data_IF_937149693884
#
_entry.id   IF_937149693884
#
_cell.length_a   1.000
_cell.length_b   1.000
_cell.length_c   1.000
_cell.angle_alpha   90.00
_cell.angle_beta   90.00
_cell.angle_gamma   90.00
#
_symmetry.space_group_name_H-M   'P 1'
#
loop_
_entity.id
_entity.type
_entity.pdbx_description
1 polymer ?
#
# COMPACT_ATOMS: atom_id res chain seq x y z
N UNK A 1 64.44 -30.52 87.39
CA UNK A 1 62.92 -30.30 87.90
C UNK A 1 62.64 -29.34 87.21
N UNK A 2 61.93 -29.01 86.30
CA UNK A 2 61.51 -28.09 85.69
C UNK A 2 61.29 -26.68 86.40
N UNK A 3 61.43 -25.57 86.33
CA UNK A 3 61.27 -24.51 87.15
C UNK A 3 60.05 -23.46 86.90
N UNK A 4 59.00 -23.28 87.58
CA UNK A 4 57.31 -22.84 87.23
C UNK A 4 57.50 -21.91 86.22
N UNK A 5 58.45 -20.63 86.13
CA UNK A 5 58.94 -19.77 85.26
C UNK A 5 59.11 -20.56 83.77
N UNK A 6 59.97 -21.63 83.81
CA UNK A 6 60.06 -22.20 82.38
C UNK A 6 58.72 -22.93 81.60
N UNK A 7 58.01 -23.19 82.61
CA UNK A 7 56.54 -24.07 82.34
C UNK A 7 55.76 -22.47 81.75
N UNK A 8 55.52 -21.01 82.44
CA UNK A 8 55.02 -20.63 82.18
C UNK A 8 55.37 -19.83 80.60
N UNK A 9 56.85 -19.91 80.26
CA UNK A 9 57.50 -19.52 78.92
C UNK A 9 57.15 -20.42 78.42
N UNK A 10 57.06 -21.44 78.26
CA UNK A 10 56.37 -22.54 77.10
C UNK A 10 55.10 -22.61 76.99
N UNK A 11 54.30 -22.15 78.09
CA UNK A 11 52.97 -22.15 77.86
C UNK A 11 52.40 -20.58 77.02
N UNK A 12 53.18 -19.96 77.59
CA UNK A 12 53.06 -18.03 76.79
C UNK A 12 53.61 -18.59 75.19
N UNK A 13 54.57 -19.25 75.07
CA UNK A 13 54.74 -19.45 73.69
C UNK A 13 53.79 -20.53 73.25
N UNK A 14 53.40 -21.43 73.71
CA UNK A 14 52.24 -22.00 72.74
C UNK A 14 51.08 -21.29 72.36
N UNK A 15 50.66 -20.64 73.30
CA UNK A 15 49.31 -19.55 73.19
C UNK A 15 49.57 -19.04 71.89
N UNK A 16 50.82 -18.42 72.22
CA UNK A 16 50.89 -17.16 70.69
C UNK A 16 51.72 -17.92 69.65
N UNK A 17 51.71 -18.92 69.17
CA UNK A 17 52.14 -19.74 68.38
C UNK A 17 50.33 -20.43 67.76
N UNK A 18 49.51 -20.71 69.08
CA UNK A 18 48.25 -21.11 68.33
C UNK A 18 47.42 -20.26 68.04
N UNK A 19 47.55 -18.62 68.75
CA UNK A 19 46.86 -17.31 68.27
C UNK A 19 47.64 -16.83 66.29
N UNK A 20 48.73 -17.06 66.84
CA UNK A 20 49.42 -16.70 65.37
C UNK A 20 49.03 -17.86 64.05
N UNK A 21 48.75 -19.23 64.29
CA UNK A 21 48.32 -19.58 63.41
C UNK A 21 46.46 -19.45 63.14
N UNK A 22 45.92 -19.02 64.33
CA UNK A 22 44.26 -18.94 64.03
C UNK A 22 44.73 -17.67 63.41
N UNK A 23 45.09 -16.61 63.30
CA UNK A 23 45.09 -15.25 62.76
C UNK A 23 45.74 -15.39 61.63
N UNK A 24 46.56 -16.83 60.83
CA UNK A 24 47.12 -16.93 60.08
C UNK A 24 45.97 -17.36 59.00
N UNK A 25 45.22 -18.55 59.87
CA UNK A 25 44.13 -19.29 59.17
C UNK A 25 42.85 -17.94 58.73
N UNK A 26 42.67 -17.56 59.48
CA UNK A 26 41.68 -16.47 58.97
C UNK A 26 41.96 -15.19 57.84
N UNK A 27 43.07 -15.01 57.87
CA UNK A 27 43.67 -14.01 56.74
C UNK A 27 43.39 -15.60 55.22
N UNK A 28 44.30 -15.96 55.37
CA UNK A 28 43.98 -17.27 54.32
C UNK A 28 42.95 -17.30 53.96
N UNK A 29 41.78 -18.15 54.46
CA UNK A 29 40.24 -18.07 54.40
C UNK A 29 39.57 -16.83 53.71
N UNK A 30 40.20 -15.65 54.68
CA UNK A 30 39.47 -14.68 53.71
C UNK A 30 40.43 -14.03 52.00
N UNK A 31 41.44 -14.49 52.18
CA UNK A 31 41.81 -14.29 51.05
C UNK A 31 41.44 -15.14 50.04
N UNK A 32 41.03 -16.64 50.32
CA UNK A 32 40.64 -17.49 49.04
C UNK A 32 38.95 -17.18 48.92
N UNK A 33 38.37 -16.50 49.87
CA UNK A 33 36.85 -16.51 49.47
C UNK A 33 37.00 -14.81 48.79
N UNK A 34 38.04 -13.67 48.75
CA UNK A 34 38.28 -12.87 48.08
C UNK A 34 38.58 -12.95 46.41
N UNK A 35 39.09 -14.26 46.31
CA UNK A 35 39.68 -14.69 44.91
C UNK A 35 38.32 -15.50 44.61
N UNK A 36 37.48 -15.83 45.26
CA UNK A 36 36.50 -17.09 44.61
C UNK A 36 35.18 -15.75 44.26
N UNK A 37 34.97 -14.61 44.77
CA UNK A 37 34.39 -13.41 44.80
C UNK A 37 34.95 -12.85 43.58
N UNK A 38 36.02 -12.47 43.23
CA UNK A 38 36.43 -12.30 41.79
C UNK A 38 36.32 -13.04 41.01
N UNK A 39 36.39 -14.27 41.27
CA UNK A 39 36.28 -14.58 39.81
C UNK A 39 34.43 -14.85 39.26
N UNK A 40 33.97 -15.13 40.69
CA UNK A 40 32.04 -14.93 40.60
C UNK A 40 31.50 -13.80 39.78
N UNK A 41 32.25 -12.71 39.93
CA UNK A 41 32.25 -11.35 39.74
C UNK A 41 32.67 -10.89 38.23
N UNK A 42 33.52 -11.49 38.10
CA UNK A 42 33.97 -11.54 36.59
C UNK A 42 33.54 -12.22 35.41
N UNK A 43 32.89 -13.77 36.14
CA UNK A 43 31.73 -14.46 35.05
C UNK A 43 30.90 -13.84 34.91
N UNK A 44 30.36 -13.03 36.08
CA UNK A 44 29.17 -12.46 35.88
C UNK A 44 28.76 -11.53 35.06
N UNK A 45 29.67 -10.54 35.18
CA UNK A 45 29.86 -9.56 33.71
C UNK A 45 30.01 -9.53 32.56
N UNK A 46 30.85 -10.76 32.09
CA UNK A 46 31.14 -11.65 31.45
C UNK A 46 29.82 -12.21 30.66
N UNK A 47 28.78 -12.76 31.59
CA UNK A 47 27.84 -13.32 31.15
C UNK A 47 27.01 -11.64 30.84
N UNK A 48 26.09 -10.86 31.56
CA UNK A 48 26.23 -9.92 31.45
C UNK A 48 25.88 -9.07 29.98
N UNK A 49 27.34 -8.64 29.87
CA UNK A 49 27.78 -8.56 28.64
C UNK A 49 27.29 -9.35 27.32
N UNK A 50 27.90 -10.27 27.29
CA UNK A 50 27.16 -11.38 26.27
C UNK A 50 25.76 -10.73 26.00
N UNK A 51 24.99 -11.00 27.16
CA UNK A 51 23.64 -10.51 26.28
C UNK A 51 23.08 -9.46 26.30
N UNK A 52 23.67 -8.49 26.47
CA UNK A 52 23.71 -7.51 26.19
C UNK A 52 23.90 -6.79 24.66
N UNK A 53 24.89 -7.65 24.42
CA UNK A 53 26.00 -7.97 22.91
C UNK A 53 24.55 -8.31 22.30
N UNK A 54 24.17 -9.47 22.49
CA UNK A 54 23.32 -10.15 21.99
C UNK A 54 21.86 -9.42 21.78
N UNK A 55 21.68 -9.07 22.62
CA UNK A 55 20.30 -8.36 22.71
C UNK A 55 19.84 -6.88 21.69
N UNK A 56 21.39 -6.14 21.69
CA UNK A 56 21.65 -5.01 21.09
C UNK A 56 21.86 -5.74 19.07
N UNK A 57 22.66 -6.74 18.98
CA UNK A 57 22.35 -7.44 17.68
C UNK A 57 20.97 -7.40 17.44
N UNK A 58 20.34 -8.24 18.10
CA UNK A 58 18.77 -8.81 17.38
C UNK A 58 18.22 -7.58 17.30
N UNK A 59 18.00 -6.28 18.07
CA UNK A 59 17.41 -5.19 18.17
C UNK A 59 18.05 -4.22 16.85
N UNK A 60 19.66 -4.08 16.52
CA UNK A 60 19.66 -3.88 15.39
C UNK A 60 19.06 -3.89 14.00
N UNK A 61 19.09 -5.54 14.19
CA UNK A 61 18.80 -6.41 12.99
C UNK A 61 17.72 -6.38 12.65
N UNK A 62 16.56 -6.19 13.94
CA UNK A 62 15.47 -5.90 13.69
C UNK A 62 15.00 -4.03 13.22
N UNK A 63 15.54 -3.35 13.57
CA UNK A 63 15.54 -2.16 12.80
C UNK A 63 15.77 -2.17 11.74
N UNK A 64 17.21 -2.80 11.27
CA UNK A 64 17.51 -2.96 10.01
C UNK A 64 16.63 -3.07 8.73
N UNK A 65 15.52 -4.18 9.47
CA UNK A 65 14.83 -4.71 8.62
C UNK A 65 13.54 -3.82 8.43
N UNK A 66 12.94 -3.10 9.42
CA UNK A 66 12.22 -2.20 9.76
C UNK A 66 12.63 -1.73 8.52
N UNK A 67 13.73 -0.25 8.91
CA UNK A 67 13.61 0.63 7.83
C UNK A 67 14.10 -0.09 5.88
N UNK A 68 14.34 -1.26 5.95
CA UNK A 68 14.32 -1.43 4.31
C UNK A 68 12.86 -2.21 4.17
N UNK A 69 11.62 -2.76 5.01
CA UNK A 69 10.69 -2.38 4.49
C UNK A 69 10.09 -1.56 4.45
N UNK A 70 10.79 -0.49 5.14
CA UNK A 70 9.71 0.95 5.26
C UNK A 70 10.13 1.82 3.63
N UNK A 71 11.73 1.66 3.52
CA UNK A 71 12.21 2.05 2.37
C UNK A 71 11.19 1.42 0.63
N UNK A 72 11.17 0.00 1.22
CA UNK A 72 10.60 -0.55 -0.33
C UNK A 72 8.91 -0.54 -0.42
N UNK A 73 8.54 0.21 0.86
CA UNK A 73 7.17 0.25 0.86
C UNK A 73 6.94 2.07 0.33
N UNK A 74 7.24 2.55 0.60
CA UNK A 74 7.31 4.03 0.33
C UNK A 74 7.79 4.09 -1.10
N UNK A 75 9.05 3.51 -1.94
CA UNK A 75 9.30 3.24 -3.09
C UNK A 75 8.35 2.73 -4.38
N UNK A 76 7.10 1.36 -3.53
CA UNK A 76 6.57 1.07 -4.27
C UNK A 76 4.98 1.88 -4.05
N UNK A 77 5.00 2.69 -2.93
CA UNK A 77 3.95 3.83 -2.76
C UNK A 77 4.14 5.43 -3.97
N UNK A 78 5.55 5.38 -4.28
CA UNK A 78 5.65 6.31 -5.38
C UNK A 78 5.36 5.91 -6.85
N UNK A 79 6.00 5.00 -6.88
CA UNK A 79 5.77 3.85 -8.47
C UNK A 79 4.26 3.66 -8.78
N UNK A 80 3.13 3.57 -7.63
CA UNK A 80 2.05 3.41 -7.67
C UNK A 80 1.02 4.91 -8.17
N UNK A 81 1.80 6.14 -7.13
CA UNK A 81 1.36 7.57 -7.58
C UNK A 81 1.48 8.32 -8.86
N UNK A 82 3.17 7.95 -9.45
CA UNK A 82 3.32 8.09 -10.48
C UNK A 82 2.79 7.59 -11.77
N UNK A 83 2.48 6.15 -11.56
CA UNK A 83 1.56 5.42 -12.68
C UNK A 83 0.17 5.90 -12.57
N UNK A 84 -0.48 6.04 -11.37
CA UNK A 84 -1.88 6.77 -11.56
C UNK A 84 -1.69 8.11 -12.29
N UNK A 85 -0.84 8.47 -11.62
CA UNK A 85 -0.87 10.68 -12.52
C UNK A 85 -0.68 10.01 -14.19
N UNK A 86 0.28 9.46 -14.87
CA UNK A 86 0.41 9.02 -16.16
C UNK A 86 -1.20 8.52 -16.63
N UNK A 87 -1.77 7.81 -15.79
CA UNK A 87 -2.99 7.39 -16.29
C UNK A 87 -4.27 8.45 -16.51
N UNK A 88 -4.25 9.07 -15.57
CA UNK A 88 -4.72 10.45 -15.74
C UNK A 88 -4.92 10.99 -16.99
N UNK A 89 -3.27 11.89 -16.65
CA UNK A 89 -2.96 12.41 -17.63
C UNK A 89 -3.57 11.68 -18.94
N UNK A 90 -3.24 10.53 -19.20
CA UNK A 90 -3.75 9.87 -20.24
C UNK A 90 -5.21 9.82 -20.41
N UNK A 91 -5.62 9.36 -19.60
CA UNK A 91 -7.18 9.79 -19.90
C UNK A 91 -7.93 11.15 -19.84
N UNK A 92 -7.50 12.00 -20.14
CA UNK A 92 -7.36 13.45 -20.13
C UNK A 92 -7.26 13.57 -21.71
N UNK A 93 -6.10 12.99 -21.96
CA UNK A 93 -5.63 13.30 -23.88
C UNK A 93 -6.81 12.56 -24.67
N UNK A 94 -7.22 11.20 -24.32
CA UNK A 94 -7.93 10.10 -24.52
C UNK A 94 -9.61 11.01 -24.72
N UNK A 95 -9.79 12.03 -24.08
CA UNK A 95 -11.23 12.56 -24.10
C UNK A 95 -10.82 13.96 -24.84
N UNK A 96 -9.35 14.82 -24.85
CA UNK A 96 -9.24 15.98 -25.80
C UNK A 96 -9.33 15.01 -27.08
N UNK A 97 -8.72 14.42 -27.58
CA UNK A 97 -8.37 13.31 -28.47
C UNK A 97 -9.96 12.74 -29.39
N UNK A 98 -10.88 12.21 -28.47
CA UNK A 98 -12.17 11.98 -28.36
C UNK A 98 -13.05 13.52 -29.28
N UNK A 99 -12.52 14.41 -28.29
CA UNK A 99 -13.53 15.24 -28.82
C UNK A 99 -13.07 16.11 -30.19
N UNK A 100 -11.93 15.67 -30.64
CA UNK A 100 -11.61 16.00 -32.16
C UNK A 100 -12.37 14.75 -33.14
N UNK A 101 -13.06 13.61 -32.85
CA UNK A 101 -13.76 12.96 -33.56
C UNK A 101 -15.21 13.35 -33.61
N UNK A 102 -15.54 13.96 -32.77
CA UNK A 102 -16.77 14.39 -32.86
C UNK A 102 -17.12 15.17 -34.33
N UNK A 103 -16.55 15.44 -34.78
CA UNK A 103 -16.65 16.25 -36.22
C UNK A 103 -16.43 15.37 -37.18
N UNK A 104 -16.03 14.46 -37.34
CA UNK A 104 -15.75 13.44 -38.14
C UNK A 104 -16.99 12.27 -38.41
N UNK A 105 -16.71 12.31 -39.75
CA UNK A 105 -18.04 11.02 -40.16
C UNK A 105 -17.99 9.57 -39.59
N UNK A 106 -17.27 8.97 -38.90
CA UNK A 106 -16.60 7.99 -38.37
C UNK A 106 -17.65 8.50 -37.04
N UNK A 107 -18.13 9.51 -36.24
CA UNK A 107 -18.94 9.74 -35.23
C UNK A 107 -20.08 9.54 -35.67
N UNK A 108 -20.35 9.81 -36.99
CA UNK A 108 -22.05 9.59 -37.50
C UNK A 108 -22.32 7.82 -37.72
N UNK A 109 -21.61 7.18 -37.69
CA UNK A 109 -21.36 5.47 -37.77
C UNK A 109 -21.55 4.92 -36.47
N UNK A 110 -20.91 5.56 -35.52
CA UNK A 110 -21.08 5.19 -34.03
C UNK A 110 -22.35 5.87 -33.68
N UNK A 111 -22.96 6.83 -33.93
CA UNK A 111 -24.40 7.28 -33.38
C UNK A 111 -25.34 6.16 -33.63
N UNK A 112 -25.21 5.44 -35.15
CA UNK A 112 -26.01 4.90 -35.70
C UNK A 112 -26.07 3.94 -34.93
N UNK A 113 -24.86 3.26 -35.09
CA UNK A 113 -24.90 1.51 -34.11
C UNK A 113 -25.45 1.70 -32.79
N UNK A 114 -25.04 2.94 -32.07
CA UNK A 114 -25.57 3.06 -30.60
C UNK A 114 -27.08 3.54 -30.58
N UNK A 115 -27.62 3.98 -31.91
CA UNK A 115 -29.52 4.27 -32.55
C UNK A 115 -29.87 2.41 -32.16
N UNK A 116 -29.14 2.17 -33.00
CA UNK A 116 -29.86 0.18 -33.61
C UNK A 116 -29.65 -0.53 -32.36
N UNK A 117 -28.90 -0.44 -31.20
CA UNK A 117 -29.03 -1.28 -29.80
C UNK A 117 -30.35 -0.41 -28.99
N UNK A 118 -30.91 0.57 -29.33
CA UNK A 118 -31.96 0.79 -28.15
C UNK A 118 -33.13 -0.45 -28.61
N UNK A 119 -33.25 -1.21 -29.89
CA UNK A 119 -34.18 -1.72 -30.62
C UNK A 119 -33.88 -3.39 -28.98
N UNK A 120 -32.97 -3.82 -29.11
CA UNK A 120 -32.32 -4.94 -28.10
C UNK A 120 -32.63 -4.70 -27.22
N UNK A 121 -32.27 -3.04 -26.66
CA UNK A 121 -32.75 -2.97 -24.81
C UNK A 121 -34.13 -2.50 -24.69
N UNK A 122 -34.96 -1.78 -25.19
CA UNK A 122 -35.95 -1.56 -24.83
C UNK A 122 -37.21 -1.91 -25.51
N UNK A 123 -37.04 -3.24 -25.95
CA UNK A 123 -37.91 -4.10 -26.56
C UNK A 123 -39.43 -4.17 -25.62
N UNK A 124 -40.55 -3.98 -26.43
CA UNK A 124 -41.59 -3.85 -25.69
C UNK A 124 -42.00 -2.70 -25.12
N UNK A 125 -40.89 -1.40 -24.70
CA UNK A 125 -41.13 0.05 -24.55
C UNK A 125 -41.13 0.79 -25.80
N UNK A 126 -42.52 1.11 -25.87
CA UNK A 126 -42.48 2.78 -27.19
C UNK A 126 -42.30 3.91 -27.00
N UNK A 127 -42.01 4.15 -25.50
CA UNK A 127 -42.04 5.76 -25.32
C UNK A 127 -40.57 5.98 -24.54
N UNK A 128 -39.93 6.54 -25.24
CA UNK A 128 -38.64 6.91 -24.70
C UNK A 128 -38.15 8.12 -24.74
N UNK A 129 -36.94 8.48 -23.77
CA UNK A 129 -36.66 9.74 -23.86
C UNK A 129 -35.48 9.97 -24.06
N UNK A 130 -35.12 11.10 -24.77
CA UNK A 130 -33.38 10.50 -25.44
C UNK A 130 -32.85 12.04 -24.75
N UNK A 131 -31.67 11.71 -23.47
CA UNK A 131 -31.08 13.36 -23.38
C UNK A 131 -29.58 13.10 -24.60
N UNK A 132 -30.02 14.41 -24.87
CA UNK A 132 -28.88 14.59 -26.07
C UNK A 132 -28.18 16.31 -25.77
N UNK A 133 -26.71 16.23 -26.31
CA UNK A 133 -26.08 17.95 -26.42
C UNK A 133 -26.83 18.34 -27.88
N UNK A 134 -26.72 20.11 -27.15
CA UNK A 134 -27.28 20.55 -28.55
C UNK A 134 -26.37 20.51 -29.75
N UNK A 135 -25.11 20.34 -29.74
CA UNK A 135 -24.30 20.17 -30.50
C UNK A 135 -24.91 18.89 -31.82
N UNK A 136 -25.13 18.00 -31.07
CA UNK A 136 -25.32 16.79 -31.31
C UNK A 136 -26.83 16.86 -31.64
N UNK A 137 -27.44 17.08 -31.49
CA UNK A 137 -29.49 17.27 -31.92
C UNK A 137 -29.94 16.88 -33.24
N UNK A 138 -29.21 17.92 -33.91
CA UNK A 138 -30.03 17.71 -35.33
C UNK A 138 -29.29 16.10 -36.25
N UNK A 139 -28.36 15.81 -36.08
CA UNK A 139 -27.94 14.32 -36.55
C UNK A 139 -28.07 13.59 -35.91
N UNK A 140 -28.42 13.42 -34.58
CA UNK A 140 -28.96 12.00 -33.66
C UNK A 140 -30.45 12.08 -34.10
N UNK A 141 -31.54 13.33 -34.18
CA UNK A 141 -32.54 13.28 -34.76
C UNK A 141 -32.98 12.56 -35.98
N UNK A 142 -32.18 13.20 -36.99
CA UNK A 142 -32.19 12.71 -38.16
C UNK A 142 -32.21 11.13 -38.39
N UNK A 143 -31.04 10.64 -37.56
CA UNK A 143 -30.74 8.88 -37.06
C UNK A 143 -31.68 8.55 -36.42
N UNK A 144 -32.55 8.71 -35.25
CA UNK A 144 -33.39 8.33 -34.70
C UNK A 144 -34.88 7.95 -35.25
N UNK A 145 -35.17 9.25 -36.25
CA UNK A 145 -36.26 9.29 -37.09
C UNK A 145 -36.23 8.34 -38.57
N UNK A 146 -34.77 8.11 -38.55
CA UNK A 146 -34.78 7.03 -39.29
C UNK A 146 -35.09 5.58 -39.66
N UNK A 147 -34.28 5.46 -37.76
CA UNK A 147 -33.87 3.74 -37.19
C UNK A 147 -35.52 3.57 -36.77
N UNK A 148 -36.28 4.24 -35.52
CA UNK A 148 -36.82 4.41 -34.82
C UNK A 148 -38.20 4.04 -34.74
N UNK A 149 -38.57 4.30 -36.01
CA UNK A 149 -39.46 4.19 -36.73
C UNK A 149 -41.22 4.01 -35.64
N UNK A 150 -40.95 3.17 -34.70
CA UNK A 150 -41.89 2.19 -34.22
C UNK A 150 -41.83 2.77 -32.92
N UNK A 151 -41.19 3.96 -32.03
CA UNK A 151 -40.67 4.54 -30.98
C UNK A 151 -41.42 5.77 -30.86
N UNK A 152 -42.09 6.49 -30.15
CA UNK A 152 -42.21 7.76 -29.44
C UNK A 152 -40.89 8.28 -28.61
N UNK A 153 -40.46 8.86 -29.60
CA UNK A 153 -39.34 9.97 -28.88
C UNK A 153 -39.23 11.45 -28.15
N UNK A 154 -39.40 11.50 -27.21
CA UNK A 154 -38.80 13.15 -26.46
C UNK A 154 -38.13 13.33 -26.13
N UNK A 155 -37.10 14.02 -26.98
CA UNK A 155 -35.88 15.28 -27.30
C UNK A 155 -35.98 15.88 -25.68
N UNK A 156 -34.49 15.84 -25.04
CA UNK A 156 -34.24 16.63 -24.00
C UNK A 156 -32.59 16.97 -24.36
N UNK A 157 -32.46 18.52 -24.28
CA UNK A 157 -30.71 19.02 -24.96
C UNK A 157 -30.53 19.30 -23.20
N UNK A 158 -30.49 18.18 -22.31
CA UNK A 158 -30.22 18.28 -21.24
C UNK A 158 -29.07 17.93 -20.91
N UNK A 159 -27.50 17.49 -21.45
CA UNK A 159 -26.39 17.01 -21.58
C UNK A 159 -25.55 17.46 -21.98
N UNK A 160 -25.53 18.22 -20.79
CA UNK A 160 -24.06 19.73 -20.56
C UNK A 160 -22.69 18.73 -20.47
N UNK A 161 -22.10 17.71 -19.72
CA UNK A 161 -21.61 17.25 -19.13
C UNK A 161 -20.68 16.49 -19.73
N UNK A 162 -21.04 16.10 -21.06
CA UNK A 162 -20.72 15.14 -22.19
C UNK A 162 -20.17 15.76 -23.18
N UNK A 163 -18.89 15.35 -23.63
CA UNK A 163 -18.26 15.49 -24.76
C UNK A 163 -18.81 15.40 -26.19
N UNK A 164 -20.21 13.84 -25.74
CA UNK A 164 -20.52 13.74 -27.17
C UNK A 164 -21.41 12.11 -27.19
N UNK A 165 -22.74 12.10 -27.69
CA UNK A 165 -23.29 10.66 -27.45
C UNK A 165 -24.69 11.17 -27.25
N UNK A 166 -25.35 9.73 -26.67
CA UNK A 166 -26.78 10.45 -25.92
C UNK A 166 -26.84 9.23 -24.47
N UNK A 167 -28.20 10.04 -23.79
CA UNK A 167 -28.40 9.30 -23.27
C UNK A 167 -30.25 8.84 -23.62
N UNK A 168 -30.30 7.35 -23.79
CA UNK A 168 -31.52 7.11 -23.11
C UNK A 168 -32.47 6.51 -22.13
N UNK A 169 -33.68 6.84 -22.07
CA UNK A 169 -34.45 6.50 -20.77
C UNK A 169 -36.13 6.26 -21.39
N UNK A 170 -36.40 4.75 -20.63
CA UNK A 170 -37.79 4.75 -20.84
C UNK A 170 -38.69 6.43 -19.76
N UNK A 171 -40.01 6.55 -20.98
CA UNK A 171 -41.01 7.13 -19.88
C UNK A 171 -41.13 7.31 -18.16
N UNK A 172 -40.90 6.03 -17.88
CA UNK A 172 -41.09 5.55 -16.84
C UNK A 172 -39.92 5.58 -15.33
N UNK A 173 -38.36 5.74 -16.61
CA UNK A 173 -37.02 6.17 -16.03
C UNK A 173 -36.70 4.51 -15.23
N UNK A 174 -37.55 3.57 -15.70
CA UNK A 174 -36.80 2.14 -14.82
C UNK A 174 -35.77 1.53 -15.76
N UNK A 175 -35.60 2.28 -17.24
CA UNK A 175 -34.75 1.55 -18.16
C UNK A 175 -33.63 3.18 -18.51
N UNK A 176 -32.25 3.51 -18.13
CA UNK A 176 -31.35 3.76 -18.35
C UNK A 176 -30.37 3.18 -19.11
N UNK A 177 -30.17 3.77 -20.27
CA UNK A 177 -29.28 3.59 -21.09
C UNK A 177 -27.97 4.41 -21.62
N UNK A 178 -26.77 4.41 -21.41
CA UNK A 178 -25.69 6.15 -21.74
C UNK A 178 -24.78 5.58 -22.96
N UNK A 179 -25.00 6.10 -23.72
CA UNK A 179 -24.14 6.14 -25.12
C UNK A 179 -23.41 7.05 -25.33
N UNK A 180 -22.82 7.84 -23.97
CA UNK A 180 -21.94 9.19 -24.49
C UNK A 180 -20.56 8.19 -24.38
N UNK A 181 -19.96 9.12 -25.35
CA UNK A 181 -18.29 8.95 -25.10
C UNK A 181 -17.39 8.89 -24.22
N UNK A 182 -18.14 9.74 -22.90
CA UNK A 182 -17.84 9.13 -21.52
C UNK A 182 -17.92 8.08 -21.14
N UNK A 183 -19.10 7.62 -21.27
CA UNK A 183 -18.86 6.30 -20.74
C UNK A 183 -18.20 4.77 -21.41
N UNK A 184 -18.48 5.31 -22.79
CA UNK A 184 -17.59 4.44 -23.56
C UNK A 184 -15.87 4.49 -23.27
N UNK A 185 -15.49 5.30 -22.60
CA UNK A 185 -14.08 5.94 -22.24
C UNK A 185 -14.45 5.30 -20.75
N UNK A 186 -15.34 5.42 -20.08
CA UNK A 186 -15.04 4.48 -18.59
C UNK A 186 -15.26 3.33 -18.77
N UNK A 187 -15.90 2.85 -19.74
CA UNK A 187 -15.95 1.32 -19.63
C UNK A 187 -15.05 0.32 -20.09
N UNK A 188 -14.32 1.12 -20.76
CA UNK A 188 -13.03 0.49 -21.45
C UNK A 188 -11.34 1.24 -20.45
N UNK A 189 -12.03 1.70 -19.07
CA UNK A 189 -10.94 2.54 -18.53
C UNK A 189 -10.18 1.22 -18.35
N UNK A 190 -10.43 0.24 -17.81
CA UNK A 190 -9.70 -1.09 -17.36
C UNK A 190 -8.70 -1.54 -18.68
N UNK A 191 -9.25 -1.53 -19.99
CA UNK A 191 -9.03 -2.18 -20.71
C UNK A 191 -7.37 -1.10 -21.08
N UNK A 192 -8.00 -0.14 -21.50
CA UNK A 192 -6.69 1.54 -21.25
C UNK A 192 -5.81 1.53 -19.82
N UNK A 193 -6.09 1.09 -19.15
CA UNK A 193 -4.70 0.79 -17.78
C UNK A 193 -3.94 -0.33 -18.25
N UNK A 194 -5.04 -1.73 -18.46
CA UNK A 194 -3.69 -2.58 -18.22
C UNK A 194 -2.95 -2.05 -19.83
N UNK A 195 -2.96 -2.07 -21.25
CA UNK A 195 -2.07 -1.55 -22.21
C UNK A 195 -1.29 -0.98 -22.22
N UNK A 196 -1.50 0.56 -21.56
CA UNK A 196 -0.63 1.74 -20.95
C UNK A 196 0.78 0.74 -19.92
N UNK A 197 0.02 -0.02 -18.46
CA UNK A 197 1.07 -0.72 -17.84
C UNK A 197 1.73 -1.31 -18.70
N UNK A 198 1.19 -2.46 -19.93
CA UNK A 198 2.09 -3.05 -20.86
C UNK A 198 2.71 -2.69 -21.55
N UNK A 199 2.39 -1.01 -21.51
CA UNK A 199 3.79 -0.53 -22.39
C UNK A 199 5.15 -0.08 -21.20
N UNK A 200 4.56 0.47 -20.12
CA UNK A 200 5.55 0.93 -19.34
C UNK A 200 6.14 0.25 -18.83
N UNK A 201 6.37 -0.95 -18.28
CA UNK A 201 6.79 -2.11 -18.05
C UNK A 201 7.80 -2.71 -19.43
N UNK A 202 7.37 -2.54 -20.63
CA UNK A 202 8.26 -2.88 -21.94
C UNK A 202 9.24 -1.75 -21.68
N UNK A 203 9.05 -0.82 -21.21
CA UNK A 203 10.58 0.36 -21.20
C UNK A 203 11.44 0.25 -20.08
N UNK A 204 10.93 -0.27 -19.47
CA UNK A 204 11.91 -0.89 -18.68
C UNK A 204 12.74 -1.74 -18.21
N UNK A 205 12.44 -3.07 -19.25
CA UNK A 205 13.38 -4.16 -19.18
C UNK A 205 14.25 -3.84 -20.59
#
# INVERSE_FOLDING_TARGET
MISVEEKLRVFTQYLLSKERKWGKDIIYDAKDKKKALLVDSEEKIKKEKRAIEERSYHTIFRDKNKIIAEGKNKAKTLELEEKNRILMDFNQLIREKASDYLSQEVYNDYLQDCVAQIHQVFAGKNNIVVFVREGDFKQLKTIIDQQLTDFNVEYRQECTDCIGGFIAEDAEGRLHCDFTVENLIKSNYKLIGMTLNGFMEKQVS
#
